data_IF_106567317094
#
_entry.id   IF_106567317094
#
_cell.length_a   1.000
_cell.length_b   1.000
_cell.length_c   1.000
_cell.angle_alpha   90.00
_cell.angle_beta   90.00
_cell.angle_gamma   90.00
#
_symmetry.space_group_name_H-M   'P 1'
#
loop_
_entity.id
_entity.type
_entity.pdbx_description
1 polymer ?
#
# COMPACT_ATOMS: atom_id res chain seq x y z
N UNK A 1 -52.95 84.23 1.54
CA UNK A 1 -52.27 85.51 2.50
C UNK A 1 -50.73 84.86 2.59
N UNK A 2 -49.60 85.40 2.25
CA UNK A 2 -48.21 85.13 2.16
C UNK A 2 -47.70 84.17 1.87
N UNK A 3 -46.52 83.59 1.56
CA UNK A 3 -45.58 84.52 0.79
C UNK A 3 -45.00 83.58 -0.24
N UNK A 4 -44.39 84.38 -1.60
CA UNK A 4 -43.03 83.79 -2.15
C UNK A 4 -42.11 83.69 -1.91
N UNK A 5 -40.84 83.78 -2.69
CA UNK A 5 -39.53 83.69 -2.67
C UNK A 5 -38.06 82.81 -2.68
N UNK A 6 -37.94 81.95 -3.34
CA UNK A 6 -37.02 82.07 -4.49
C UNK A 6 -35.57 82.38 -3.83
N UNK A 7 -34.57 81.43 -4.24
CA UNK A 7 -33.46 81.69 -5.51
C UNK A 7 -32.30 80.63 -5.21
N UNK A 8 -31.44 79.90 -5.98
CA UNK A 8 -30.21 79.81 -6.20
C UNK A 8 -29.57 78.23 -5.30
N UNK A 9 -28.97 77.37 -5.71
CA UNK A 9 -28.05 77.36 -7.29
C UNK A 9 -26.94 76.52 -6.76
N UNK A 10 -26.09 75.99 -8.00
CA UNK A 10 -25.15 75.28 -8.32
C UNK A 10 -24.68 73.93 -8.84
N UNK A 11 -24.03 74.10 -9.62
CA UNK A 11 -23.61 73.06 -10.65
C UNK A 11 -23.14 72.24 -10.13
N UNK A 12 -22.63 70.92 -10.15
CA UNK A 12 -21.21 69.99 -10.34
C UNK A 12 -21.40 69.18 -10.88
N UNK A 13 -20.82 69.40 -12.18
CA UNK A 13 -20.67 68.10 -12.89
C UNK A 13 -19.51 66.82 -12.24
N UNK A 14 -19.88 65.64 -12.24
CA UNK A 14 -19.11 64.86 -11.81
C UNK A 14 -18.98 63.88 -13.02
N UNK A 15 -17.99 64.12 -13.72
CA UNK A 15 -17.26 63.10 -15.08
C UNK A 15 -16.92 61.90 -13.71
N UNK A 16 -17.92 60.81 -13.72
CA UNK A 16 -17.80 59.43 -13.26
C UNK A 16 -16.82 58.65 -14.14
N UNK A 17 -15.46 58.38 -14.70
CA UNK A 17 -14.49 57.90 -15.23
C UNK A 17 -15.43 56.35 -14.81
N UNK A 18 -16.17 55.75 -16.21
CA UNK A 18 -15.83 54.58 -15.91
C UNK A 18 -14.60 53.56 -15.81
N UNK A 19 -14.21 53.38 -14.35
CA UNK A 19 -13.32 52.23 -14.78
C UNK A 19 -13.42 50.76 -14.78
N UNK A 20 -14.01 50.36 -16.03
CA UNK A 20 -14.46 49.24 -16.23
C UNK A 20 -12.58 48.10 -15.92
N UNK A 21 -12.52 47.59 -14.78
CA UNK A 21 -11.70 46.76 -14.42
C UNK A 21 -11.74 46.18 -15.03
N UNK A 22 -11.59 45.85 -16.42
CA UNK A 22 -11.96 44.10 -16.62
C UNK A 22 -11.00 43.06 -16.54
N UNK A 23 -11.35 42.90 -15.05
CA UNK A 23 -11.69 41.50 -14.32
C UNK A 23 -11.78 40.57 -15.00
N UNK A 24 -10.91 40.06 -16.28
CA UNK A 24 -11.12 39.15 -16.84
C UNK A 24 -11.08 37.74 -16.03
N UNK A 25 -12.06 36.98 -15.90
CA UNK A 25 -12.32 36.15 -14.92
C UNK A 25 -11.51 35.33 -15.01
N UNK A 26 -10.59 35.37 -13.88
CA UNK A 26 -9.42 34.26 -13.83
C UNK A 26 -9.97 32.82 -14.19
N UNK A 27 -9.66 32.06 -15.64
CA UNK A 27 -10.02 31.14 -15.84
C UNK A 27 -10.43 29.84 -14.69
N UNK A 28 -11.05 29.61 -14.28
CA UNK A 28 -10.96 28.63 -12.85
C UNK A 28 -10.58 27.71 -13.70
N UNK A 29 -9.82 26.45 -13.15
CA UNK A 29 -9.02 25.08 -13.04
C UNK A 29 -10.41 24.35 -13.53
N UNK A 30 -10.81 23.99 -14.45
CA UNK A 30 -11.90 22.89 -15.27
C UNK A 30 -11.87 21.77 -14.11
N UNK A 31 -12.91 21.65 -13.75
CA UNK A 31 -13.07 19.95 -12.94
C UNK A 31 -12.26 18.75 -13.53
N UNK A 32 -11.95 19.00 -14.93
CA UNK A 32 -11.21 17.79 -15.56
C UNK A 32 -9.62 18.07 -15.63
N UNK A 33 -9.09 19.64 -15.63
CA UNK A 33 -7.77 19.72 -15.61
C UNK A 33 -7.31 19.21 -13.81
N UNK A 34 -8.49 19.60 -12.86
CA UNK A 34 -7.98 18.70 -11.17
C UNK A 34 -7.78 17.15 -11.52
N UNK A 35 -8.94 16.91 -12.04
CA UNK A 35 -8.73 15.52 -12.20
C UNK A 35 -7.79 14.67 -12.68
N UNK A 36 -6.95 15.32 -13.88
CA UNK A 36 -6.02 14.65 -14.61
C UNK A 36 -4.50 14.93 -13.43
N UNK A 37 -4.72 16.04 -12.54
CA UNK A 37 -3.60 16.17 -11.84
C UNK A 37 -3.88 15.40 -10.62
N UNK A 38 -4.76 15.02 -10.12
CA UNK A 38 -5.05 13.96 -8.97
C UNK A 38 -4.89 12.82 -9.79
N UNK A 39 -4.98 12.16 -10.82
CA UNK A 39 -4.85 10.94 -11.30
C UNK A 39 -3.24 10.94 -11.16
N UNK A 40 -2.42 12.08 -12.08
CA UNK A 40 -0.94 11.74 -12.03
C UNK A 40 -0.26 11.77 -10.59
N UNK A 41 -0.84 12.54 -9.57
CA UNK A 41 -0.16 12.30 -8.33
C UNK A 41 -0.67 10.96 -7.75
N UNK A 42 -1.77 10.64 -8.02
CA UNK A 42 -2.50 9.40 -7.15
C UNK A 42 -1.31 8.06 -7.57
N UNK A 43 -0.84 8.44 -8.88
CA UNK A 43 0.27 7.19 -10.22
C UNK A 43 1.88 7.68 -9.76
N UNK A 44 1.92 8.92 -9.53
CA UNK A 44 3.51 9.20 -8.73
C UNK A 44 3.73 8.70 -7.87
N UNK A 45 2.62 8.66 -6.46
CA UNK A 45 2.00 7.87 -5.58
C UNK A 45 2.42 6.84 -5.38
N UNK A 46 1.98 6.13 -6.37
CA UNK A 46 1.71 4.75 -5.97
C UNK A 46 3.22 3.82 -6.56
N UNK A 47 3.50 4.63 -7.87
CA UNK A 47 4.94 3.93 -8.95
C UNK A 47 5.89 3.36 -8.32
N UNK A 48 6.50 3.84 -6.80
CA UNK A 48 7.67 2.85 -5.63
C UNK A 48 6.96 1.34 -5.59
N UNK A 49 5.43 1.18 -5.68
CA UNK A 49 4.91 -0.14 -4.62
C UNK A 49 4.67 -1.01 -6.32
N UNK A 50 4.68 -0.22 -7.50
CA UNK A 50 4.48 -1.09 -8.37
C UNK A 50 5.91 -2.34 -8.94
N UNK A 51 7.06 -1.12 -8.62
CA UNK A 51 8.18 -1.89 -8.50
C UNK A 51 8.51 -3.45 -7.72
N UNK A 52 7.71 -3.27 -6.47
CA UNK A 52 7.58 -4.36 -5.54
C UNK A 52 6.46 -5.15 -5.91
N UNK A 53 5.63 -4.90 -6.70
CA UNK A 53 4.48 -6.12 -7.26
C UNK A 53 5.18 -7.21 -8.49
N UNK A 54 6.40 -6.32 -9.07
CA UNK A 54 7.03 -6.67 -9.74
C UNK A 54 7.28 -6.05 -11.15
N UNK A 55 7.17 -5.20 -11.26
CA UNK A 55 6.56 -3.66 -12.50
C UNK A 55 8.43 -3.25 -12.59
N UNK A 56 8.74 -3.36 -13.65
CA UNK A 56 9.84 -2.47 -13.97
C UNK A 56 9.61 -0.91 -13.96
N UNK A 57 9.92 -0.37 -13.23
CA UNK A 57 10.28 0.81 -12.70
C UNK A 57 11.61 1.75 -13.34
N UNK A 58 11.40 2.99 -14.06
CA UNK A 58 12.46 3.60 -14.65
C UNK A 58 12.79 4.25 -13.87
N UNK A 59 14.27 4.22 -13.17
CA UNK A 59 15.05 4.96 -11.87
C UNK A 59 14.63 6.43 -12.11
N UNK A 60 15.11 7.04 -13.20
CA UNK A 60 14.30 8.93 -13.31
C UNK A 60 12.58 9.01 -13.23
N UNK A 61 12.01 7.92 -12.87
CA UNK A 61 10.57 8.66 -12.95
C UNK A 61 10.05 9.45 -12.75
N UNK A 62 10.57 10.16 -11.68
CA UNK A 62 10.09 11.64 -10.79
C UNK A 62 10.47 12.49 -12.09
N UNK A 63 11.67 12.43 -12.63
CA UNK A 63 12.28 13.69 -13.43
C UNK A 63 11.09 13.41 -14.72
N UNK A 64 10.88 12.39 -15.45
CA UNK A 64 10.48 11.85 -16.53
C UNK A 64 8.54 12.13 -16.55
N UNK A 65 8.29 11.70 -15.34
CA UNK A 65 7.10 11.87 -14.54
C UNK A 65 6.53 13.74 -15.18
N UNK A 66 7.29 14.61 -14.22
CA UNK A 66 7.85 15.53 -13.93
C UNK A 66 7.51 16.59 -15.53
N UNK A 67 7.98 15.88 -16.31
CA UNK A 67 8.19 16.67 -17.66
C UNK A 67 7.18 15.98 -18.82
N UNK A 68 7.02 15.15 -18.64
CA UNK A 68 5.69 14.66 -19.79
C UNK A 68 4.34 14.82 -19.19
N UNK A 69 4.48 15.63 -18.20
CA UNK A 69 3.04 16.20 -17.17
C UNK A 69 2.87 17.74 -17.71
N UNK A 70 4.48 18.47 -17.58
CA UNK A 70 4.24 19.81 -17.72
C UNK A 70 4.49 19.85 -19.41
N UNK A 71 4.74 18.98 -20.34
CA UNK A 71 4.38 18.88 -21.80
C UNK A 71 2.52 19.12 -21.82
N UNK A 72 1.84 17.73 -21.32
CA UNK A 72 0.37 17.80 -21.56
C UNK A 72 -0.26 18.52 -21.02
N UNK A 73 0.40 19.62 -19.85
CA UNK A 73 -0.09 20.66 -19.25
C UNK A 73 0.05 21.99 -20.32
N UNK A 74 1.25 22.04 -20.73
CA UNK A 74 1.36 23.41 -21.55
C UNK A 74 0.30 23.64 -22.52
N UNK A 75 -1.00 22.69 -22.95
CA UNK A 75 -1.89 23.91 -23.56
C UNK A 75 -2.68 23.98 -22.72
N UNK A 76 -3.03 24.21 -21.47
CA UNK A 76 -3.94 24.11 -20.47
C UNK A 76 -4.08 25.87 -19.74
N UNK A 77 -3.22 26.44 -21.00
CA UNK A 77 -3.29 28.12 -20.23
C UNK A 77 -3.20 28.52 -18.89
N UNK A 78 -2.55 27.34 -17.82
CA UNK A 78 -2.38 27.24 -16.30
C UNK A 78 -1.46 28.04 -16.48
N UNK A 79 -0.59 28.79 -15.17
CA UNK A 79 0.58 28.91 -14.88
C UNK A 79 1.30 27.84 -14.22
N UNK A 80 2.69 27.74 -14.65
CA UNK A 80 3.78 26.56 -14.41
C UNK A 80 3.82 26.62 -12.79
N UNK A 81 3.86 27.69 -12.03
CA UNK A 81 3.80 27.56 -10.64
C UNK A 81 2.80 26.99 -9.79
N UNK A 82 1.49 27.83 -10.44
CA UNK A 82 0.43 27.28 -10.19
C UNK A 82 -0.04 26.16 -10.33
N UNK A 83 0.22 24.85 -11.50
CA UNK A 83 0.44 23.43 -11.85
C UNK A 83 1.65 22.96 -10.92
N UNK A 84 2.11 23.57 -10.68
CA UNK A 84 3.92 22.72 -10.01
C UNK A 84 3.31 22.61 -8.54
N UNK A 85 2.56 23.63 -7.65
CA UNK A 85 1.70 23.97 -6.43
C UNK A 85 0.83 22.87 -6.40
N UNK A 86 -0.23 22.58 -7.57
CA UNK A 86 -1.60 21.94 -7.26
C UNK A 86 -1.10 20.16 -7.23
N UNK A 87 -0.15 20.03 -8.50
CA UNK A 87 0.74 18.94 -8.25
C UNK A 87 1.06 18.03 -6.75
N UNK A 88 1.71 19.27 -6.12
CA UNK A 88 2.35 19.19 -5.15
C UNK A 88 1.39 18.78 -3.77
N UNK A 89 0.78 19.70 -3.85
CA UNK A 89 -0.66 19.53 -2.87
C UNK A 89 -1.37 18.30 -2.76
N UNK A 90 -2.00 17.89 -4.67
CA UNK A 90 -2.51 16.47 -4.82
C UNK A 90 -1.77 15.16 -4.11
N UNK A 91 -0.31 15.54 -4.43
CA UNK A 91 0.59 14.62 -4.23
C UNK A 91 0.99 14.31 -2.71
N UNK A 92 0.93 15.10 -1.89
CA UNK A 92 0.77 15.26 -0.47
C UNK A 92 -0.46 14.45 -0.19
N UNK A 93 -1.83 14.87 -0.64
CA UNK A 93 -2.90 13.90 -0.05
C UNK A 93 -2.82 12.61 -0.66
N UNK A 94 -2.49 12.32 -1.70
CA UNK A 94 -2.19 10.92 -2.08
C UNK A 94 -1.37 10.21 -1.35
N UNK A 95 0.05 10.51 -0.61
CA UNK A 95 0.82 10.32 0.32
C UNK A 95 -0.23 9.74 1.74
N UNK A 96 -0.84 10.51 2.17
CA UNK A 96 -1.24 10.54 3.17
C UNK A 96 -2.45 9.31 3.10
N UNK A 97 -3.08 9.77 2.12
CA UNK A 97 -4.53 8.10 1.85
C UNK A 97 -3.72 6.79 1.50
N UNK A 98 -2.42 7.15 0.94
CA UNK A 98 -1.56 5.78 0.78
C UNK A 98 -0.72 5.06 1.83
N UNK A 99 -0.49 6.35 3.05
CA UNK A 99 -0.25 5.56 4.12
C UNK A 99 -0.72 5.09 5.04
N UNK A 100 -1.91 5.70 5.20
CA UNK A 100 -2.70 5.29 5.99
C UNK A 100 -3.64 3.94 5.87
N UNK A 101 -3.71 3.89 4.11
CA UNK A 101 -4.27 2.73 3.69
C UNK A 101 -3.85 1.59 3.56
N UNK A 102 -1.76 1.88 3.34
CA UNK A 102 -1.19 0.42 3.71
C UNK A 102 -0.60 0.42 5.06
N UNK A 103 0.06 1.01 5.44
CA UNK A 103 0.42 1.37 7.37
C UNK A 103 -0.65 0.54 7.99
N UNK A 104 -1.92 0.98 8.31
CA UNK A 104 -2.93 0.21 9.30
C UNK A 104 -3.54 -0.85 8.79
N UNK A 105 -3.48 -1.22 7.59
CA UNK A 105 -3.66 -3.22 7.42
C UNK A 105 -2.45 -3.63 7.37
N UNK A 106 -1.38 -3.35 7.43
CA UNK A 106 0.23 -3.76 6.99
C UNK A 106 0.65 -4.27 8.53
N UNK A 107 0.41 -3.37 9.64
CA UNK A 107 0.72 -3.26 11.05
C UNK A 107 -0.17 -4.25 11.75
N UNK A 108 -1.84 -4.33 11.48
CA UNK A 108 -3.04 -5.13 11.51
C UNK A 108 -3.04 -6.55 11.17
N UNK A 109 -2.50 -6.74 10.35
CA UNK A 109 -2.64 -8.14 9.07
C UNK A 109 -2.21 -9.56 9.88
N UNK A 110 -2.87 -9.73 11.15
CA UNK A 110 -2.51 -10.84 12.22
C UNK A 110 -3.88 -11.96 12.21
N UNK A 111 -5.02 -11.65 11.12
CA UNK A 111 -5.69 -12.70 11.08
C UNK A 111 -6.29 -13.18 9.19
N UNK A 112 -7.06 -14.40 9.40
CA UNK A 112 -7.67 -14.61 7.78
C UNK A 112 -8.06 -13.06 7.62
N UNK A 113 -9.01 -12.90 8.43
CA UNK A 113 -10.00 -11.80 8.01
C UNK A 113 -9.33 -10.30 7.62
N UNK A 114 -8.17 -10.27 8.11
CA UNK A 114 -7.07 -8.78 8.21
C UNK A 114 -6.21 -9.10 7.22
N UNK A 115 -6.12 -10.45 6.32
CA UNK A 115 -5.51 -10.64 5.49
C UNK A 115 -5.92 -10.48 3.74
N UNK A 116 -7.12 -10.67 4.12
CA UNK A 116 -8.58 -11.05 2.79
C UNK A 116 -8.42 -9.52 2.80
N UNK A 117 -8.26 -8.53 3.82
CA UNK A 117 -8.52 -6.56 3.87
C UNK A 117 -7.03 -5.86 3.34
N UNK A 118 -5.88 -6.53 3.58
CA UNK A 118 -4.74 -6.26 2.99
C UNK A 118 -4.43 -6.53 1.83
N UNK A 119 -4.94 -7.83 1.23
CA UNK A 119 -4.83 -8.65 0.14
C UNK A 119 -6.14 -7.33 -1.18
N UNK A 120 -7.30 -7.58 -0.28
CA UNK A 120 -7.71 -6.14 -1.09
C UNK A 120 -7.26 -4.81 -1.66
N UNK A 121 -6.96 -3.99 -0.31
CA UNK A 121 -6.00 -2.78 -0.51
C UNK A 121 -4.97 -2.80 -1.59
N UNK A 122 -4.34 -4.48 -1.60
CA UNK A 122 -2.76 -4.44 -2.71
C UNK A 122 -3.64 -4.63 -4.16
N UNK A 123 -4.44 -5.21 -3.64
CA UNK A 123 -5.52 -5.46 -5.31
C UNK A 123 -5.71 -4.37 -5.98
N UNK A 124 -5.97 -3.32 -5.00
CA UNK A 124 -6.29 -2.16 -5.39
C UNK A 124 -5.29 -0.79 -6.03
N UNK A 125 -4.29 -0.92 -5.05
CA UNK A 125 -2.89 -0.56 -6.03
C UNK A 125 -2.25 -1.48 -7.02
N UNK A 126 -2.39 -2.87 -6.84
CA UNK A 126 -2.05 -3.27 -8.33
C UNK A 126 -2.84 -3.04 -9.18
N UNK A 127 -4.03 -2.98 -9.40
CA UNK A 127 -4.53 -2.35 -10.58
C UNK A 127 -4.35 -0.90 -10.89
N UNK A 128 -4.29 0.39 -10.08
CA UNK A 128 -3.50 1.30 -10.08
C UNK A 128 -2.13 1.13 -11.38
N UNK A 129 -1.19 0.48 -10.25
CA UNK A 129 -0.01 0.27 -11.53
C UNK A 129 -0.27 -0.34 -12.85
N UNK A 130 -1.51 -1.17 -12.90
CA UNK A 130 -1.57 -1.92 -14.26
C UNK A 130 -2.34 -0.60 -15.13
N UNK A 131 -2.63 0.34 -14.46
CA UNK A 131 -3.24 1.88 -14.54
C UNK A 131 -2.19 2.66 -15.17
N UNK A 132 -1.38 2.97 -14.63
CA UNK A 132 0.16 3.41 -14.65
C UNK A 132 0.83 2.85 -15.87
N UNK A 133 0.23 1.67 -16.41
CA UNK A 133 1.36 1.08 -17.56
C UNK A 133 0.21 1.60 -18.93
N UNK A 134 -0.63 1.91 -19.00
CA UNK A 134 -1.68 2.79 -20.20
C UNK A 134 -1.88 3.84 -20.05
N UNK A 135 -1.03 4.85 -18.86
CA UNK A 135 -1.42 6.33 -19.06
C UNK A 135 -0.10 6.60 -20.04
N UNK A 136 -0.91 7.67 -20.33
CA UNK A 136 0.36 8.33 -21.58
C UNK A 136 1.59 8.87 -20.82
N UNK A 137 1.76 9.57 -19.47
CA UNK A 137 2.46 9.95 -18.89
C UNK A 137 3.79 9.17 -18.41
N UNK A 138 2.95 8.11 -17.60
CA UNK A 138 3.77 6.82 -17.12
C UNK A 138 3.80 5.55 -17.74
N UNK A 139 3.16 5.04 -19.22
CA UNK A 139 3.64 3.83 -20.05
C UNK A 139 4.98 3.70 -20.31
N UNK A 140 6.00 5.52 -20.63
CA UNK A 140 7.32 5.03 -20.62
C UNK A 140 8.46 4.88 -19.52
N UNK A 141 7.91 4.88 -18.49
CA UNK A 141 8.83 4.85 -17.04
C UNK A 141 7.59 3.52 -16.04
N UNK A 142 6.88 3.05 -16.66
CA UNK A 142 6.35 2.30 -15.80
C UNK A 142 6.08 0.81 -16.88
N UNK A 143 7.18 -0.67 -16.82
CA UNK A 143 6.72 -1.63 -17.76
C UNK A 143 6.18 -2.97 -17.01
N UNK A 144 4.92 -2.96 -17.55
CA UNK A 144 4.48 -4.70 -17.00
C UNK A 144 4.83 -5.63 -18.16
N UNK A 145 5.46 -6.47 -17.04
CA UNK A 145 6.17 -7.73 -17.42
C UNK A 145 4.57 -8.62 -17.93
N UNK A 146 5.23 -9.70 -19.14
CA UNK A 146 4.42 -10.67 -19.99
C UNK A 146 3.77 -11.55 -18.61
N UNK A 147 2.48 -11.59 -18.96
CA UNK A 147 1.61 -12.56 -17.97
C UNK A 147 1.66 -12.01 -16.49
N UNK A 148 1.83 -10.83 -16.12
CA UNK A 148 1.86 -9.87 -14.91
C UNK A 148 -0.22 -10.10 -14.97
N UNK A 149 -0.62 -10.68 -13.46
CA UNK A 149 -1.65 -10.69 -12.61
C UNK A 149 -1.35 -10.01 -11.68
N UNK A 150 -2.54 -8.40 -11.51
CA UNK A 150 -2.78 -8.18 -10.49
C UNK A 150 -2.99 -8.73 -9.01
N UNK A 151 -3.67 -9.62 -9.32
CA UNK A 151 -4.76 -10.58 -8.47
C UNK A 151 -3.44 -11.53 -7.43
N UNK A 152 -2.58 -11.71 -8.28
CA UNK A 152 -1.47 -12.64 -8.43
C UNK A 152 -0.11 -11.90 -7.60
N UNK A 153 -0.18 -11.07 -7.98
CA UNK A 153 1.15 -9.76 -7.28
C UNK A 153 0.22 -9.62 -6.13
N UNK A 154 -0.44 -9.31 -6.03
CA UNK A 154 -1.16 -8.82 -4.67
C UNK A 154 -1.44 -9.70 -3.71
N UNK A 155 -1.47 -11.04 -3.98
CA UNK A 155 -1.69 -12.05 -3.11
C UNK A 155 -0.03 -11.97 -2.71
N UNK A 156 0.97 -12.67 -3.52
CA UNK A 156 2.48 -12.79 -3.26
C UNK A 156 2.66 -11.82 -2.36
N UNK A 157 2.58 -10.90 -2.83
CA UNK A 157 3.48 -9.16 -1.47
C UNK A 157 2.52 -9.58 -0.27
N UNK A 158 1.24 -9.21 0.02
CA UNK A 158 0.75 -9.72 0.86
C UNK A 158 0.82 -10.71 1.55
N UNK A 159 1.07 -11.76 0.82
CA UNK A 159 1.79 -13.40 1.78
C UNK A 159 3.54 -13.00 2.52
N UNK A 160 4.48 -12.22 1.14
CA UNK A 160 5.48 -11.94 1.88
C UNK A 160 5.60 -10.82 2.87
N UNK A 161 4.44 -9.94 3.60
CA UNK A 161 4.59 -9.25 4.56
C UNK A 161 4.14 -9.83 5.85
N UNK A 162 3.36 -11.52 5.50
CA UNK A 162 3.22 -12.28 6.26
C UNK A 162 3.96 -13.40 6.81
N UNK A 163 4.66 -13.73 5.76
CA UNK A 163 5.29 -15.07 6.41
C UNK A 163 6.19 -15.05 7.17
N UNK A 164 6.72 -14.05 7.89
CA UNK A 164 7.45 -13.87 9.24
C UNK A 164 6.22 -14.03 10.41
N UNK A 165 4.94 -13.81 10.45
CA UNK A 165 4.13 -13.64 11.23
C UNK A 165 3.25 -15.43 11.49
N UNK A 166 2.98 -16.26 10.09
CA UNK A 166 2.84 -17.43 9.75
C UNK A 166 1.41 -17.42 9.37
N UNK A 167 1.06 -16.51 8.63
CA UNK A 167 -0.32 -16.55 8.29
C UNK A 167 -0.74 -16.31 6.86
N UNK A 168 0.56 -16.31 6.05
CA UNK A 168 -0.01 -16.01 4.55
C UNK A 168 -0.75 -17.06 3.87
N UNK A 169 -1.25 -16.68 2.86
CA UNK A 169 -2.57 -17.64 2.09
C UNK A 169 -2.08 -18.82 1.29
N UNK A 170 -0.75 -19.13 1.00
CA UNK A 170 -0.24 -20.34 0.88
C UNK A 170 0.11 -21.12 2.07
N UNK A 171 -0.33 -20.87 3.26
CA UNK A 171 0.05 -21.69 4.48
C UNK A 171 -1.48 -22.88 4.74
N UNK A 172 -1.59 -23.58 4.39
CA UNK A 172 -2.98 -24.57 4.42
C UNK A 172 -2.79 -24.90 5.78
N UNK A 173 -3.80 -25.46 6.60
CA UNK A 173 -4.21 -25.55 8.05
C UNK A 173 -2.47 -26.81 8.37
N UNK A 174 -2.46 -27.54 7.41
CA UNK A 174 -1.14 -28.71 7.46
C UNK A 174 -0.25 -28.36 7.54
N UNK A 175 0.37 -26.89 6.97
CA UNK A 175 1.61 -26.57 6.78
C UNK A 175 1.62 -25.51 8.50
N UNK A 176 0.73 -24.72 8.69
CA UNK A 176 0.38 -23.40 9.79
C UNK A 176 0.82 -24.98 11.12
N UNK A 177 0.18 -26.60 10.89
CA UNK A 177 0.26 -26.73 12.45
C UNK A 177 1.81 -27.42 12.19
N UNK A 178 2.33 -27.54 11.16
CA UNK A 178 4.21 -28.09 10.71
C UNK A 178 4.60 -27.00 11.66
N UNK A 179 4.38 -25.85 11.13
CA UNK A 179 5.23 -24.36 11.87
C UNK A 179 4.98 -24.64 13.32
N UNK A 180 4.10 -24.66 13.60
CA UNK A 180 3.80 -24.52 15.35
C UNK A 180 4.38 -25.78 15.95
N UNK A 181 4.42 -26.82 15.60
CA UNK A 181 5.48 -27.60 15.89
C UNK A 181 7.23 -27.52 15.73
N UNK A 182 7.42 -26.66 15.37
CA UNK A 182 9.04 -26.74 14.99
C UNK A 182 9.06 -25.37 15.64
N UNK A 183 8.61 -24.32 15.91
CA UNK A 183 8.58 -22.93 17.18
C UNK A 183 8.35 -23.63 18.08
N UNK A 184 7.69 -24.76 18.67
CA UNK A 184 7.47 -25.66 20.01
C UNK A 184 8.86 -26.14 19.97
N UNK A 185 9.00 -26.83 19.16
CA UNK A 185 10.44 -27.86 18.99
C UNK A 185 11.73 -26.34 19.24
N UNK A 186 11.48 -25.44 18.67
CA UNK A 186 12.62 -24.40 19.10
C UNK A 186 12.63 -23.99 21.01
N UNK A 187 11.43 -23.43 20.95
CA UNK A 187 11.21 -23.00 22.37
C UNK A 187 11.32 -23.98 23.37
N UNK A 188 11.05 -24.93 23.43
CA UNK A 188 10.94 -25.83 24.33
C UNK A 188 12.06 -26.74 24.49
N UNK A 189 13.19 -26.53 23.77
CA UNK A 189 14.50 -27.00 23.42
C UNK A 189 15.11 -27.29 24.51
N UNK A 190 15.44 -26.24 25.06
CA UNK A 190 15.83 -26.50 26.80
C UNK A 190 15.38 -27.74 27.43
N UNK A 191 13.93 -27.59 28.06
CA UNK A 191 13.45 -28.27 28.65
C UNK A 191 12.94 -30.09 28.17
N UNK A 192 12.44 -30.28 26.51
CA UNK A 192 12.57 -31.08 26.04
C UNK A 192 13.73 -31.93 25.96
N UNK A 193 15.06 -31.11 25.79
CA UNK A 193 16.39 -31.72 25.28
C UNK A 193 16.58 -31.35 23.51
N UNK A 194 17.44 -31.50 23.94
CA UNK A 194 18.00 -31.59 22.15
C UNK A 194 17.57 -32.65 21.78
N UNK A 195 17.63 -34.00 21.80
CA UNK A 195 17.56 -34.92 20.98
C UNK A 195 15.93 -35.17 20.65
N UNK A 196 14.95 -34.76 21.63
CA UNK A 196 13.75 -34.91 21.58
C UNK A 196 13.53 -33.98 20.43
N UNK A 197 13.57 -32.51 20.38
CA UNK A 197 13.74 -31.34 19.51
C UNK A 197 13.88 -31.64 18.47
N UNK A 198 15.46 -31.84 17.94
CA UNK A 198 16.37 -32.83 17.05
C UNK A 198 15.22 -33.46 15.77
N UNK A 199 14.19 -34.72 16.82
CA UNK A 199 13.39 -35.48 16.18
C UNK A 199 12.20 -34.90 15.73
N UNK A 200 12.15 -33.81 16.17
CA UNK A 200 10.68 -32.93 15.44
C UNK A 200 11.32 -32.33 14.28
N UNK A 201 12.46 -31.29 14.08
CA UNK A 201 12.77 -30.93 13.19
C UNK A 201 13.08 -31.93 11.72
N UNK A 202 13.54 -32.94 12.62
CA UNK A 202 13.67 -34.05 11.48
C UNK A 202 12.42 -34.30 10.61
N UNK A 203 11.14 -34.29 11.97
CA UNK A 203 9.54 -35.39 11.21
C UNK A 203 9.03 -33.92 10.70
N UNK A 204 9.06 -32.70 10.91
CA UNK A 204 8.28 -32.41 10.57
C UNK A 204 9.03 -31.09 9.95
N UNK A 205 9.87 -30.36 9.77
CA UNK A 205 10.66 -29.31 8.99
C UNK A 205 11.16 -29.88 7.88
N UNK A 206 10.75 -30.76 7.07
CA UNK A 206 10.81 -31.59 5.86
C UNK A 206 9.69 -30.84 4.63
N UNK A 207 10.06 -30.52 3.49
CA UNK A 207 9.00 -30.29 2.67
C UNK A 207 9.75 -29.75 1.21
N UNK A 208 9.05 -30.68 -0.09
CA UNK A 208 9.21 -30.41 -1.37
C UNK A 208 9.22 -28.95 -1.69
N UNK A 209 8.25 -28.75 -1.51
CA UNK A 209 8.13 -26.56 -1.17
C UNK A 209 9.26 -25.72 -0.51
N UNK A 210 9.30 -25.37 -1.12
CA UNK A 210 11.25 -24.95 -1.03
C UNK A 210 10.60 -23.58 -0.14
N UNK A 211 9.13 -23.00 0.02
CA UNK A 211 8.52 -21.90 0.69
C UNK A 211 8.27 -22.89 1.54
N UNK A 212 7.24 -23.88 2.09
CA UNK A 212 7.00 -24.50 3.37
C UNK A 212 8.14 -24.81 4.33
N UNK A 213 9.41 -25.36 3.45
CA UNK A 213 10.69 -25.39 4.21
C UNK A 213 11.37 -24.68 4.82
N UNK A 214 11.11 -23.40 3.94
CA UNK A 214 12.01 -22.45 4.40
C UNK A 214 10.77 -21.52 5.68
N UNK A 215 9.84 -21.47 5.93
CA UNK A 215 8.92 -21.28 7.23
C UNK A 215 8.88 -21.91 8.14
N UNK A 216 9.16 -23.50 8.16
CA UNK A 216 9.33 -24.26 9.07
C UNK A 216 10.79 -24.16 9.66
N UNK A 217 11.62 -24.22 9.10
CA UNK A 217 13.37 -23.65 9.68
C UNK A 217 12.82 -22.51 10.53
N UNK A 218 12.67 -21.20 10.08
CA UNK A 218 12.38 -20.26 10.47
C UNK A 218 11.68 -20.19 11.58
N UNK A 219 10.52 -20.60 11.72
CA UNK A 219 9.38 -20.54 13.06
C UNK A 219 10.35 -21.79 13.88
N UNK A 220 11.21 -22.84 13.64
CA UNK A 220 12.72 -23.03 14.56
C UNK A 220 13.34 -22.49 15.29
N UNK A 221 14.19 -20.92 14.27
CA UNK A 221 15.23 -20.45 15.00
C UNK A 221 14.20 -19.39 15.60
N UNK A 222 13.13 -19.28 15.31
CA UNK A 222 12.31 -18.04 16.42
C UNK A 222 12.75 -18.48 17.40
N UNK A 223 11.89 -19.95 17.79
CA UNK A 223 11.77 -20.65 18.78
C UNK A 223 13.17 -20.97 19.57
N UNK A 224 14.03 -21.56 19.26
CA UNK A 224 15.35 -20.99 19.36
C UNK A 224 15.85 -19.65 20.32
N UNK A 225 15.16 -18.43 19.84
CA UNK A 225 15.75 -17.65 19.82
C UNK A 225 14.57 -16.70 20.86
N UNK A 226 13.39 -17.48 21.17
CA UNK A 226 12.76 -16.82 22.31
C UNK A 226 12.89 -16.80 23.27
N UNK A 227 12.95 -15.38 24.77
CA UNK A 227 13.67 -15.49 25.81
C UNK A 227 12.70 -15.38 26.18
N UNK A 228 11.10 -14.95 26.19
CA UNK A 228 9.85 -14.61 26.89
C UNK A 228 8.95 -15.97 27.10
N UNK A 229 9.11 -16.82 26.61
CA UNK A 229 8.19 -18.06 26.25
C UNK A 229 8.78 -19.16 27.15
N UNK A 230 8.58 -18.91 28.74
CA UNK A 230 8.99 -20.12 29.83
C UNK A 230 7.84 -21.33 30.16
N UNK A 231 8.04 -22.04 29.16
CA UNK A 231 7.25 -23.62 29.29
C UNK A 231 8.22 -24.29 30.51
N UNK A 232 7.38 -25.22 30.81
CA UNK A 232 8.06 -25.97 31.55
C UNK A 232 7.36 -28.04 30.86
N UNK A 233 8.14 -28.78 31.05
CA UNK A 233 7.89 -29.99 30.38
C UNK A 233 6.61 -30.20 30.20
N UNK A 234 5.64 -30.04 30.82
CA UNK A 234 4.26 -30.76 30.97
C UNK A 234 3.72 -29.45 29.81
N UNK A 235 3.78 -27.78 29.59
CA UNK A 235 3.25 -27.34 28.77
C UNK A 235 3.89 -27.83 27.75
N UNK A 236 4.94 -28.09 27.43
CA UNK A 236 5.87 -28.07 26.02
C UNK A 236 5.22 -29.33 25.49
N UNK A 237 4.93 -30.59 25.80
CA UNK A 237 4.24 -31.71 25.67
C UNK A 237 2.80 -31.44 25.28
N UNK A 238 2.28 -31.03 26.27
CA UNK A 238 0.83 -30.70 25.71
C UNK A 238 0.86 -29.83 24.72
N UNK A 239 1.30 -28.84 24.47
CA UNK A 239 1.68 -27.84 23.29
C UNK A 239 1.89 -28.12 21.96
N UNK A 240 2.99 -29.48 21.90
CA UNK A 240 3.14 -30.09 21.00
C UNK A 240 1.84 -31.46 20.42
N UNK A 241 1.90 -31.99 21.45
CA UNK A 241 0.59 -33.02 21.53
C UNK A 241 -0.57 -32.57 20.84
N UNK A 242 -0.97 -31.22 21.00
CA UNK A 242 -2.19 -30.56 20.99
C UNK A 242 -1.52 -30.18 18.91
N UNK A 243 -1.15 -29.50 18.59
CA UNK A 243 -0.45 -29.68 17.50
C UNK A 243 -0.37 -30.96 16.49
N UNK A 244 0.21 -31.98 16.84
CA UNK A 244 0.07 -32.66 16.42
C UNK A 244 -1.15 -33.75 15.99
N UNK A 245 -2.03 -33.32 17.08
CA UNK A 245 -3.47 -33.67 16.50
C UNK A 245 -4.30 -32.69 15.97
N UNK A 246 -3.78 -31.64 15.71
CA UNK A 246 -4.26 -30.62 14.72
C UNK A 246 -3.84 -30.78 12.95
N UNK A 247 -2.64 -31.07 12.90
CA UNK A 247 -2.17 -31.81 11.45
C UNK A 247 -2.56 -33.19 11.53
N UNK A 248 -2.58 -34.16 12.51
CA UNK A 248 -3.00 -34.98 11.94
C UNK A 248 -4.83 -35.07 11.28
N UNK A 249 -5.79 -33.91 11.29
CA UNK A 249 -6.79 -33.64 11.27
C UNK A 249 -6.63 -32.74 10.03
N UNK A 250 -6.22 -32.12 9.77
CA UNK A 250 -5.73 -31.30 8.11
C UNK A 250 -4.94 -32.49 7.23
N UNK A 251 -4.95 -33.72 7.74
CA UNK A 251 -4.41 -34.04 6.50
C UNK A 251 -5.83 -34.55 5.28
N UNK A 252 -5.48 -34.65 4.03
CA UNK A 252 -6.91 -35.39 3.18
C UNK A 252 -6.35 -36.83 3.89
N UNK A 253 -7.59 -37.33 4.16
CA UNK A 253 -7.90 -38.65 3.98
C UNK A 253 -7.51 -39.53 2.52
#
# INVERSE_FOLDING_TARGET
MHASVTWLGSAALAIASAIALSVQPARAQTQQQQDRIDRVSRLVVTAPLCGRLGMTIDPDLPAKVAAAFKEEASGWGMDQHRLDQLAAESSDRQTKLFLRDLGAEADNAKSEAQLRNLRSVLLSYARTCVEATEDPVFSKVVTKPAGFSADAAATIFTDSMLEDGGLASWQTPAIQARGGIMMMAGTCRSVIGKVRSDALVLEYGKSEDTRARRYYLKSFDIGLDDTEMKFNLAQCNRAIAGLKADLAKARPR
#
